data_IF_899443879551
#
_entry.id   IF_899443879551
#
_cell.length_a   1.000
_cell.length_b   1.000
_cell.length_c   1.000
_cell.angle_alpha   90.00
_cell.angle_beta   90.00
_cell.angle_gamma   90.00
#
_symmetry.space_group_name_H-M   'P 1'
#
loop_
_entity.id
_entity.type
_entity.pdbx_description
1 polymer ?
#
# COMPACT_ATOMS: atom_id res chain seq x y z
N UNK A 1 -25.63 -9.93 -18.61
CA UNK A 1 -25.19 -11.58 -18.15
C UNK A 1 -24.08 -10.91 -17.04
N UNK A 2 -24.83 -10.93 -15.77
CA UNK A 2 -23.58 -10.36 -14.58
C UNK A 2 -23.40 -10.88 -13.38
N UNK A 3 -22.87 -12.11 -13.71
CA UNK A 3 -22.59 -13.39 -12.54
C UNK A 3 -21.72 -12.45 -11.47
N UNK A 4 -22.21 -11.74 -10.47
CA UNK A 4 -21.49 -11.76 -9.45
C UNK A 4 -21.41 -12.69 -8.67
N UNK A 5 -19.89 -13.00 -8.31
CA UNK A 5 -19.87 -13.82 -7.06
C UNK A 5 -20.04 -13.48 -6.10
N UNK A 6 -21.53 -13.99 -5.14
CA UNK A 6 -22.03 -14.30 -4.16
C UNK A 6 -20.83 -14.40 -3.27
N UNK A 7 -19.83 -14.25 -2.91
CA UNK A 7 -19.46 -14.58 -1.19
C UNK A 7 -20.04 -13.66 -0.26
N UNK A 8 -20.46 -14.39 1.01
CA UNK A 8 -21.08 -13.92 1.91
C UNK A 8 -20.60 -12.65 2.83
N UNK A 9 -19.47 -12.43 2.20
CA UNK A 9 -18.90 -10.90 3.27
C UNK A 9 -19.66 -9.91 3.09
N UNK A 10 -20.26 -9.64 4.56
CA UNK A 10 -20.81 -8.96 5.01
C UNK A 10 -20.03 -7.22 4.74
N UNK A 11 -18.95 -7.13 4.70
CA UNK A 11 -18.48 -5.93 5.17
C UNK A 11 -17.51 -5.69 4.00
N UNK A 12 -17.32 -5.78 2.86
CA UNK A 12 -16.56 -5.45 1.53
C UNK A 12 -17.33 -4.52 0.98
N UNK A 13 -16.55 -3.03 0.47
CA UNK A 13 -16.90 -1.87 -0.59
C UNK A 13 -15.96 -1.82 -1.58
N UNK A 14 -16.40 -1.54 -2.84
CA UNK A 14 -15.78 -1.38 -3.89
C UNK A 14 -16.17 0.30 -4.77
N UNK A 15 -14.57 1.04 -4.37
CA UNK A 15 -15.02 2.31 -4.54
C UNK A 15 -14.09 2.25 -6.47
N UNK A 16 -14.99 2.91 -7.13
CA UNK A 16 -14.65 3.56 -8.51
C UNK A 16 -14.05 4.61 -8.62
N UNK A 17 -12.86 5.53 -8.00
CA UNK A 17 -12.47 6.73 -7.64
C UNK A 17 -11.36 7.16 -7.92
N UNK A 18 -10.75 7.92 -7.80
CA UNK A 18 -9.78 8.27 -8.23
C UNK A 18 -9.19 8.56 -6.39
N UNK A 19 -7.84 7.90 -6.13
CA UNK A 19 -7.67 7.66 -5.02
C UNK A 19 -6.99 9.26 -3.84
N UNK A 20 -6.68 10.15 -4.79
CA UNK A 20 -6.98 11.70 -4.41
C UNK A 20 -8.35 11.99 -3.92
N UNK A 21 -9.22 11.37 -3.92
CA UNK A 21 -10.39 12.17 -3.48
C UNK A 21 -10.63 11.04 -1.95
N UNK A 22 -10.06 10.44 -1.39
CA UNK A 22 -10.01 9.24 -0.87
C UNK A 22 -9.82 9.44 0.56
N UNK A 23 -9.91 10.93 1.08
CA UNK A 23 -9.28 11.13 2.13
C UNK A 23 -9.35 10.64 3.60
N UNK A 24 -10.21 10.42 4.06
CA UNK A 24 -11.58 10.01 5.02
C UNK A 24 -11.01 8.65 5.04
N UNK A 25 -10.93 7.45 4.04
CA UNK A 25 -10.86 6.14 4.13
C UNK A 25 -9.19 6.32 4.38
N UNK A 26 -8.17 6.93 3.97
CA UNK A 26 -7.21 6.68 4.22
C UNK A 26 -6.75 7.20 5.71
N UNK A 27 -7.39 8.24 6.19
CA UNK A 27 -7.30 8.86 7.65
C UNK A 27 -7.42 7.62 8.62
N UNK A 28 -8.56 7.25 8.17
CA UNK A 28 -9.09 6.03 9.02
C UNK A 28 -9.03 4.69 9.00
N UNK A 29 -8.23 4.47 7.72
CA UNK A 29 -7.58 2.95 7.64
C UNK A 29 -6.49 2.41 8.80
N UNK A 30 -6.61 1.17 9.65
CA UNK A 30 -5.59 0.65 10.33
C UNK A 30 -4.53 0.25 9.46
N UNK A 31 -4.68 -0.52 8.17
CA UNK A 31 -4.32 -1.10 7.50
C UNK A 31 -4.44 -0.79 5.67
N UNK A 32 -3.07 -0.73 5.49
CA UNK A 32 -3.54 0.18 4.05
C UNK A 32 -2.48 -1.03 3.04
N UNK A 33 -2.84 -1.51 2.04
CA UNK A 33 -2.32 -2.63 1.02
C UNK A 33 -1.39 -2.19 -0.05
N UNK A 34 -0.47 -1.75 -0.85
CA UNK A 34 -0.01 -1.01 -1.95
C UNK A 34 0.71 -2.28 -2.54
N UNK A 35 -0.23 -2.90 -3.22
CA UNK A 35 0.43 -3.88 -3.93
C UNK A 35 0.61 -3.60 -5.70
N UNK A 36 1.67 -3.25 -5.71
CA UNK A 36 2.26 -2.98 -7.74
C UNK A 36 1.39 -1.72 -7.44
N UNK A 37 1.11 -0.65 -7.07
CA UNK A 37 0.26 0.45 -7.56
C UNK A 37 1.29 1.62 -8.14
N UNK A 38 -0.06 2.17 -8.83
CA UNK A 38 0.70 3.12 -9.90
C UNK A 38 1.36 3.15 -10.83
N UNK A 39 3.04 2.30 -10.88
CA UNK A 39 3.92 2.10 -11.76
C UNK A 39 3.41 1.94 -13.26
N UNK A 40 2.96 1.00 -13.46
CA UNK A 40 1.95 0.45 -14.89
C UNK A 40 0.37 1.25 -15.11
N UNK A 41 0.08 2.39 -14.45
CA UNK A 41 -1.38 2.38 -14.57
C UNK A 41 -1.75 4.23 -14.57
N UNK A 42 -0.46 4.84 -14.18
CA UNK A 42 -0.55 6.52 -13.72
C UNK A 42 0.51 7.20 -14.55
N UNK A 43 0.33 7.83 -15.52
CA UNK A 43 1.40 9.29 -16.15
C UNK A 43 2.12 9.55 -14.99
N UNK A 44 3.72 9.62 -15.16
CA UNK A 44 4.47 10.07 -13.84
C UNK A 44 3.64 10.94 -12.64
N UNK A 45 2.79 12.31 -14.08
CA UNK A 45 2.86 13.37 -12.54
C UNK A 45 1.52 13.22 -11.64
N UNK A 46 0.57 12.16 -12.16
CA UNK A 46 -0.45 11.59 -11.71
C UNK A 46 0.06 10.28 -10.46
N UNK A 47 0.88 9.30 -11.11
CA UNK A 47 1.76 8.86 -9.52
C UNK A 47 2.55 9.50 -9.07
N UNK A 48 3.10 10.77 -8.77
CA UNK A 48 3.61 12.01 -8.14
C UNK A 48 2.59 12.37 -7.16
N UNK A 49 1.19 12.98 -7.90
CA UNK A 49 0.41 13.33 -7.09
C UNK A 49 -0.40 12.45 -6.42
N UNK A 50 -0.12 11.06 -6.55
CA UNK A 50 -0.91 10.05 -5.43
C UNK A 50 -0.13 9.71 -4.57
N UNK A 51 1.15 9.52 -4.80
CA UNK A 51 2.27 9.60 -3.65
C UNK A 51 2.18 10.41 -2.70
N UNK A 52 2.54 12.14 -2.84
CA UNK A 52 2.00 13.09 -1.88
C UNK A 52 0.89 13.09 -1.33
N UNK A 53 -0.09 12.63 -1.95
CA UNK A 53 -1.87 12.80 -1.45
C UNK A 53 -1.46 11.40 -0.22
N UNK A 54 -1.01 10.29 -1.07
CA UNK A 54 -0.80 9.20 0.38
C UNK A 54 0.33 9.69 1.11
N UNK A 55 1.00 10.06 0.98
CA UNK A 55 1.75 11.04 2.57
C UNK A 55 1.48 11.58 3.50
N UNK A 56 0.45 12.96 2.50
CA UNK A 56 -0.48 13.78 3.53
C UNK A 56 -1.46 12.63 4.59
N UNK A 57 -2.32 11.90 3.91
CA UNK A 57 -3.09 11.43 4.69
C UNK A 57 -3.51 10.07 5.24
N UNK A 58 -2.12 9.64 4.79
CA UNK A 58 -1.84 8.58 5.62
C UNK A 58 -0.42 8.89 6.91
N UNK A 59 -1.49 9.19 8.06
CA UNK A 59 -0.98 9.93 9.25
C UNK A 59 -1.34 9.85 10.68
N UNK A 60 -2.38 8.16 10.38
CA UNK A 60 -3.02 8.03 11.81
C UNK A 60 -1.74 7.00 12.29
N UNK A 61 -1.47 7.02 13.45
CA UNK A 61 -0.31 6.63 14.05
C UNK A 61 -0.70 4.88 14.40
N UNK A 62 0.34 4.05 13.79
CA UNK A 62 0.42 2.90 14.00
C UNK A 62 -0.17 1.83 13.14
N UNK A 63 -0.84 2.90 12.09
CA UNK A 63 -1.60 2.39 10.32
C UNK A 63 -0.52 1.62 10.30
N UNK A 64 -0.81 0.17 9.74
CA UNK A 64 0.14 -0.52 8.67
C UNK A 64 -0.22 -0.17 7.44
N UNK A 65 1.14 -0.08 6.77
CA UNK A 65 1.73 -0.19 5.21
C UNK A 65 1.79 -1.38 4.85
N UNK A 66 1.18 -2.35 3.97
CA UNK A 66 2.15 -3.29 3.24
C UNK A 66 2.22 -2.60 1.77
N UNK A 67 3.62 -2.68 1.53
CA UNK A 67 3.68 -2.21 -0.01
C UNK A 67 4.71 -3.56 -0.77
N UNK A 68 4.41 -3.50 -1.93
CA UNK A 68 5.23 -4.27 -3.24
C UNK A 68 5.49 -3.39 -4.02
N UNK A 69 6.48 -2.90 -4.59
CA UNK A 69 7.59 -3.21 -4.28
C UNK A 69 8.13 -2.17 -2.82
N UNK A 70 9.09 -1.78 -2.36
CA UNK A 70 9.28 -1.02 -1.06
C UNK A 70 8.57 0.21 -1.61
N UNK A 71 8.44 1.01 -0.29
CA UNK A 71 8.31 2.78 -0.45
C UNK A 71 9.61 3.58 -0.85
N UNK A 72 10.49 2.70 -0.86
CA UNK A 72 12.23 3.72 -1.01
C UNK A 72 12.30 3.20 -2.38
N UNK A 73 11.87 2.15 -3.30
CA UNK A 73 11.82 1.65 -4.40
C UNK A 73 10.99 2.28 -5.54
N UNK A 74 9.51 2.52 -4.69
CA UNK A 74 8.63 3.22 -5.27
C UNK A 74 8.67 4.73 -5.53
N UNK A 75 9.20 5.28 -4.52
CA UNK A 75 9.53 6.98 -4.12
C UNK A 75 10.74 6.98 -5.02
N UNK A 76 11.37 6.17 -4.83
CA UNK A 76 13.30 6.59 -5.71
C UNK A 76 13.08 6.59 -6.94
N UNK A 77 12.13 5.50 -7.76
CA UNK A 77 12.18 5.83 -9.12
C UNK A 77 11.47 7.28 -9.82
N UNK A 78 10.37 7.67 -8.73
CA UNK A 78 10.19 9.01 -9.42
C UNK A 78 10.73 10.32 -9.10
N UNK A 79 12.25 9.81 -7.96
CA UNK A 79 12.88 11.08 -7.54
C UNK A 79 11.87 11.77 -6.65
N UNK A 80 11.41 11.37 -5.94
CA UNK A 80 10.85 11.95 -5.05
C UNK A 80 11.27 12.72 -3.07
N UNK A 81 10.94 14.01 -2.64
CA UNK A 81 12.11 14.05 -1.63
C UNK A 81 10.33 13.89 -0.51
N UNK A 82 9.97 12.87 -0.71
CA UNK A 82 9.28 12.39 0.81
C UNK A 82 10.55 11.82 1.76
N UNK A 83 10.25 12.45 2.99
CA UNK A 83 10.96 11.97 4.45
C UNK A 83 10.55 10.41 4.80
N UNK A 84 10.65 9.57 4.08
CA UNK A 84 10.61 8.41 4.66
C UNK A 84 10.55 7.52 5.88
N UNK A 85 11.58 8.37 6.82
CA UNK A 85 11.99 7.89 7.83
C UNK A 85 11.25 8.94 9.01
N UNK A 86 10.57 10.07 8.58
CA UNK A 86 9.72 10.79 9.47
C UNK A 86 8.31 10.27 8.84
N UNK A 87 7.88 9.85 7.85
CA UNK A 87 6.65 9.26 7.77
C UNK A 87 6.66 7.54 8.06
N UNK A 88 7.01 6.57 8.20
CA UNK A 88 6.94 5.33 8.51
C UNK A 88 8.19 5.00 9.58
N UNK A 89 7.67 3.93 10.22
CA UNK A 89 9.03 2.78 10.19
C UNK A 89 9.30 1.79 9.21
N UNK A 90 9.66 1.05 8.97
CA UNK A 90 9.98 -0.55 8.54
C UNK A 90 10.33 -1.26 9.57
N UNK A 91 9.20 -2.27 8.99
CA UNK A 91 9.08 -3.70 10.53
C UNK A 91 9.55 -4.51 9.81
N UNK A 92 10.99 -5.31 10.21
CA UNK A 92 11.14 -6.57 9.76
C UNK A 92 10.13 -7.58 9.77
N UNK A 93 9.87 -8.49 8.76
CA UNK A 93 9.04 -9.14 8.39
C UNK A 93 9.89 -10.77 9.01
N UNK A 94 9.55 -11.22 9.73
CA UNK A 94 10.20 -12.76 10.05
C UNK A 94 9.58 -13.59 9.17
N UNK A 95 9.91 -14.35 8.03
CA UNK A 95 9.00 -14.86 6.97
C UNK A 95 9.16 -16.36 7.53
N UNK A 96 10.05 -17.14 8.49
CA UNK A 96 10.34 -17.65 9.37
C UNK A 96 8.80 -18.67 9.67
N UNK A 97 7.97 -18.22 9.65
CA UNK A 97 6.51 -18.41 10.47
C UNK A 97 5.68 -19.43 8.45
N UNK A 98 6.19 -20.41 8.98
CA UNK A 98 6.09 -21.46 8.26
C UNK A 98 4.67 -21.30 7.31
N UNK A 99 5.26 -20.96 5.84
CA UNK A 99 3.73 -20.89 4.47
C UNK A 99 3.71 -21.77 3.88
N UNK A 100 4.09 -23.24 4.00
CA UNK A 100 3.86 -23.88 3.40
C UNK A 100 4.77 -24.40 2.14
N UNK A 101 5.12 -25.73 1.53
CA UNK A 101 6.30 -25.45 1.03
C UNK A 101 6.09 -25.39 -0.35
N UNK A 102 4.82 -24.29 -0.88
CA UNK A 102 4.88 -24.33 -2.51
C UNK A 102 4.55 -22.29 -2.55
N UNK A 103 5.11 -21.92 -1.23
CA UNK A 103 5.27 -20.52 -1.47
C UNK A 103 6.36 -20.19 -2.12
N UNK A 104 6.59 -18.87 -2.87
CA UNK A 104 7.60 -18.23 -3.83
C UNK A 104 7.89 -17.81 -2.45
N UNK A 105 9.54 -17.77 -2.50
CA UNK A 105 10.17 -17.15 -0.94
C UNK A 105 10.64 -16.26 -1.24
N UNK A 106 10.88 -15.58 -2.87
CA UNK A 106 11.46 -14.47 -3.16
C UNK A 106 10.54 -13.83 -3.25
N UNK A 107 9.03 -13.68 -3.66
CA UNK A 107 7.52 -12.95 -3.74
C UNK A 107 7.38 -12.44 -2.75
N UNK A 108 8.01 -13.43 -1.54
CA UNK A 108 8.09 -12.93 0.13
C UNK A 108 9.09 -11.58 0.35
N UNK A 109 10.12 -11.80 0.17
CA UNK A 109 11.15 -11.20 0.27
C UNK A 109 10.55 -9.62 -0.01
N UNK A 110 9.91 -9.76 -1.23
CA UNK A 110 9.35 -7.99 -1.97
C UNK A 110 8.05 -7.57 -1.13
N UNK A 111 7.77 -8.12 -0.27
CA UNK A 111 7.17 -7.53 0.82
C UNK A 111 7.46 -7.12 1.89
N UNK A 112 7.23 -5.55 1.92
CA UNK A 112 7.49 -4.63 3.09
C UNK A 112 6.30 -4.29 3.84
N UNK A 113 6.89 -4.05 5.14
CA UNK A 113 5.64 -3.84 6.43
C UNK A 113 6.30 -2.42 7.03
N UNK A 114 5.25 -1.18 7.23
CA UNK A 114 5.80 -0.04 7.82
C UNK A 114 4.56 -0.24 8.53
N UNK A 115 4.86 0.73 9.64
CA UNK A 115 4.17 1.17 10.76
C UNK A 115 3.93 2.98 10.32
N UNK A 116 2.73 3.80 10.08
CA UNK A 116 3.25 5.16 10.82
C UNK A 116 3.62 5.64 12.03
N UNK A 117 4.64 6.58 11.92
CA UNK A 117 4.46 7.66 13.32
C UNK A 117 4.05 7.69 13.76
#
# INVERSE_FOLDING_TARGET
MDSYLRCGFVAVEVYQSDICSQKSLLQDADVVVLNNVFEYFLGKENQLKAWAFLNENLRKRGTLLVTVPSLKESLGKLKMNIDIGHWVEEIDLHTNVYLGEEIDQQALNDIHLYAVR
#
